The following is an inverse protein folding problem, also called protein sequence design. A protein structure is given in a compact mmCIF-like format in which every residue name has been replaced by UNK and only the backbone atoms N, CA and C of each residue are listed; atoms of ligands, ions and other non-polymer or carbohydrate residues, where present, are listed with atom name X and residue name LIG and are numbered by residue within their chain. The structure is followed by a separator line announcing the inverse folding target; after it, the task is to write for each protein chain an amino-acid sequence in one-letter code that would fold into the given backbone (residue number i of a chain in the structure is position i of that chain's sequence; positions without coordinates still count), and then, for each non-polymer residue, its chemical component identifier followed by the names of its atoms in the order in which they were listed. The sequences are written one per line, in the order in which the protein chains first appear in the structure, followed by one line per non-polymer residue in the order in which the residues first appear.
data_IF_909668057545
#
_entry.id   IF_909668057545
#
_cell.length_a   1.000
_cell.length_b   1.000
_cell.length_c   1.000
_cell.angle_alpha   90.00
_cell.angle_beta   90.00
_cell.angle_gamma   90.00
#
_symmetry.space_group_name_H-M   'P 1'
#
loop_
_entity.id
_entity.type
_entity.pdbx_description
1 polymer ?
#
# COMPACT_ATOMS: atom_id res chain seq x y z
N UNK A 1 -3.16 -8.49 1.33
CA UNK A 1 -3.72 -6.97 1.27
C UNK A 1 -4.24 -6.81 2.55
N UNK A 2 -4.94 -5.39 2.76
CA UNK A 2 -5.37 -4.92 3.90
C UNK A 2 -5.39 -4.07 4.46
N UNK A 3 -6.36 -2.86 5.00
CA UNK A 3 -6.04 -1.79 5.84
C UNK A 3 -5.72 -2.19 7.57
N UNK A 4 -4.17 -2.69 7.31
CA UNK A 4 -3.55 -2.16 8.41
C UNK A 4 -2.74 -1.30 9.23
N UNK A 5 -2.02 -0.92 10.63
CA UNK A 5 -1.10 -0.12 10.49
C UNK A 5 -0.12 0.20 9.68
N UNK A 6 0.33 1.83 9.91
CA UNK A 6 0.90 2.12 8.46
C UNK A 6 2.56 1.25 8.77
N UNK A 7 2.36 0.73 7.36
CA UNK A 7 4.12 -0.29 7.28
C UNK A 7 5.03 0.18 5.83
N UNK A 8 6.38 -0.11 6.19
CA UNK A 8 6.63 0.24 4.54
C UNK A 8 6.47 -0.81 3.34
N UNK A 9 6.68 -0.25 2.06
CA UNK A 9 7.02 -1.56 1.15
C UNK A 9 7.47 -2.47 1.10
N UNK A 10 7.42 -3.44 1.40
CA UNK A 10 7.66 -5.38 1.27
C UNK A 10 6.83 -6.32 0.75
N UNK A 11 6.98 -7.56 1.53
CA UNK A 11 6.63 -8.99 1.70
C UNK A 11 6.57 -8.98 3.30
N UNK A 12 5.26 -9.50 4.06
CA UNK A 12 5.58 -9.50 5.04
C UNK A 12 4.96 -10.64 5.44
N UNK A 13 4.89 -11.76 6.37
CA UNK A 13 4.19 -13.06 6.81
C UNK A 13 3.68 -12.86 7.48
N UNK A 14 2.34 -13.40 7.27
CA UNK A 14 0.88 -13.16 7.98
C UNK A 14 1.03 -14.21 9.10
N UNK A 15 0.84 -12.83 10.45
CA UNK A 15 1.35 -13.16 11.95
C UNK A 15 0.26 -13.17 12.54
N UNK A 16 -0.15 -13.63 13.74
CA UNK A 16 -1.43 -13.14 14.32
C UNK A 16 -1.20 -11.98 15.03
N UNK A 17 -0.68 -10.83 14.80
CA UNK A 17 -0.53 -9.75 14.60
C UNK A 17 -1.54 -8.76 14.14
N UNK A 18 -0.99 -8.86 12.31
CA UNK A 18 -1.50 -9.12 11.56
C UNK A 18 -3.12 -9.48 11.50
N UNK A 19 -3.39 -10.65 11.70
CA UNK A 19 -4.59 -11.14 11.99
C UNK A 19 -6.00 -10.45 12.63
N UNK A 20 -4.86 -9.89 13.95
CA UNK A 20 -5.71 -8.91 14.70
C UNK A 20 -5.96 -7.88 14.34
N UNK A 21 -5.20 -7.21 13.20
CA UNK A 21 -5.13 -5.88 12.88
C UNK A 21 -6.17 -6.30 11.17
N UNK A 22 -6.12 -6.98 11.07
CA UNK A 22 -6.81 -7.16 9.43
C UNK A 22 -8.18 -7.30 10.53
N UNK A 23 -8.64 -8.05 11.47
CA UNK A 23 -9.76 -8.70 11.91
C UNK A 23 -10.78 -7.33 12.55
N UNK A 24 -9.89 -6.61 13.51
CA UNK A 24 -10.44 -5.25 14.22
C UNK A 24 -11.01 -4.16 13.01
N UNK A 25 -9.74 -4.18 11.78
CA UNK A 25 -10.22 -3.20 10.78
C UNK A 25 -9.58 -1.90 11.34
N UNK A 26 -8.56 -1.95 12.01
CA UNK A 26 -7.41 -0.50 12.33
C UNK A 26 -7.65 0.54 11.62
N UNK A 27 -8.05 0.79 10.60
CA UNK A 27 -7.85 1.95 9.42
C UNK A 27 -9.04 1.79 8.95
N UNK A 28 -10.04 1.10 9.44
CA UNK A 28 -11.41 1.06 8.39
C UNK A 28 -11.89 -0.75 7.93
N UNK A 29 -12.72 -0.47 7.55
CA UNK A 29 -13.24 -2.17 7.03
C UNK A 29 -13.55 -2.01 5.49
N UNK A 30 -12.39 -3.13 4.82
CA UNK A 30 -12.35 -3.18 3.63
C UNK A 30 -12.23 -4.23 3.32
N UNK A 31 -13.12 -5.18 2.07
CA UNK A 31 -12.75 -6.93 1.48
C UNK A 31 -11.94 -6.92 1.22
N UNK A 32 -10.66 -5.79 1.03
CA UNK A 32 -9.06 -6.32 0.60
C UNK A 32 -8.44 -7.02 2.03
N UNK A 33 -8.86 -6.77 2.96
CA UNK A 33 -8.61 -7.15 4.55
C UNK A 33 -8.91 -8.86 5.00
N UNK A 34 -10.22 -9.22 3.99
CA UNK A 34 -9.80 -10.85 4.16
C UNK A 34 -9.19 -11.51 3.26
N UNK A 35 -8.35 -10.63 2.57
CA UNK A 35 -7.21 -11.51 1.58
C UNK A 35 -5.82 -12.39 2.50
N UNK A 36 -5.62 -11.25 3.78
CA UNK A 36 -4.78 -12.17 4.71
C UNK A 36 -5.18 -12.84 5.27
N UNK A 37 -6.33 -13.12 5.79
CA UNK A 37 -7.41 -13.81 6.90
C UNK A 37 -6.99 -15.15 6.17
N UNK A 38 -7.70 -15.11 4.91
CA UNK A 38 -8.13 -16.22 4.01
C UNK A 38 -6.26 -17.18 3.41
N UNK A 39 -5.59 -16.01 3.27
CA UNK A 39 -4.36 -17.19 3.19
C UNK A 39 -3.66 -17.16 4.75
N UNK A 40 -4.24 -17.02 5.88
CA UNK A 40 -3.45 -17.93 6.82
C UNK A 40 -3.98 -18.95 6.96
N UNK A 41 -5.55 -18.72 7.12
CA UNK A 41 -6.23 -20.05 7.53
C UNK A 41 -5.98 -21.26 6.51
N UNK A 42 -5.51 -20.85 5.02
CA UNK A 42 -5.15 -21.87 3.98
C UNK A 42 -4.13 -22.65 4.58
N UNK A 43 -3.42 -21.78 5.07
CA UNK A 43 -1.23 -21.97 4.97
C UNK A 43 -1.33 -22.48 6.08
N UNK A 44 -2.24 -22.53 7.31
CA UNK A 44 -2.25 -23.36 8.52
C UNK A 44 -2.50 -24.92 8.21
N UNK A 45 -3.42 -24.98 7.40
CA UNK A 45 -4.30 -26.65 7.25
C UNK A 45 -2.76 -27.25 6.53
N UNK A 46 -1.86 -26.71 5.80
CA UNK A 46 -0.40 -27.16 5.15
C UNK A 46 0.30 -27.10 5.95
N UNK A 47 0.99 -26.57 7.17
CA UNK A 47 1.77 -26.14 7.93
C UNK A 47 2.87 -25.47 7.18
N UNK A 48 2.41 -24.23 6.29
CA UNK A 48 3.45 -23.54 5.69
C UNK A 48 3.04 -22.22 5.72
N UNK A 49 3.66 -21.06 5.37
CA UNK A 49 3.74 -19.73 5.47
C UNK A 49 3.10 -19.42 4.46
N UNK A 50 2.02 -18.03 5.21
CA UNK A 50 1.08 -16.92 4.31
C UNK A 50 2.07 -16.53 4.03
N UNK A 51 2.29 -15.21 3.46
CA UNK A 51 2.47 -13.79 2.82
C UNK A 51 1.28 -12.93 2.37
N UNK A 52 1.57 -11.81 2.66
CA UNK A 52 1.18 -10.27 1.91
C UNK A 52 2.11 -9.87 1.16
N UNK A 53 1.99 -8.54 -0.11
CA UNK A 53 2.86 -7.93 -0.10
C UNK A 53 2.41 -6.61 -0.61
N UNK A 54 3.03 -5.59 -0.43
CA UNK A 54 2.80 -4.42 -0.47
C UNK A 54 1.44 -4.08 -0.53
N UNK A 55 0.84 -4.20 1.34
CA UNK A 55 -0.51 -3.72 0.93
C UNK A 55 -1.24 -2.17 1.15
N UNK A 56 -2.43 -2.53 0.80
CA UNK A 56 -2.69 -0.49 0.88
C UNK A 56 -2.39 0.06 1.99
N UNK A 57 -2.21 0.16 3.27
CA UNK A 57 -1.45 0.59 4.22
C UNK A 57 0.17 0.92 3.71
N UNK A 58 0.81 0.64 2.90
CA UNK A 58 1.60 1.25 2.75
C UNK A 58 1.83 2.76 2.81
N UNK A 59 2.81 3.36 4.50
CA UNK A 59 3.11 4.46 4.29
C UNK A 59 4.11 4.95 3.75
N UNK A 60 4.95 5.76 3.14
CA UNK A 60 6.33 6.35 2.75
C UNK A 60 5.92 7.66 2.66
N UNK A 61 4.92 8.32 2.81
CA UNK A 61 5.47 9.75 2.84
C UNK A 61 6.15 10.56 3.35
N UNK A 62 6.67 11.86 2.87
CA UNK A 62 7.67 12.38 3.30
C UNK A 62 7.04 13.27 4.25
N UNK A 63 7.77 13.74 5.17
CA UNK A 63 6.82 14.88 6.20
C UNK A 63 6.06 16.07 5.72
N UNK A 64 6.61 16.13 4.40
CA UNK A 64 6.36 17.43 3.94
C UNK A 64 4.94 17.01 2.94
N UNK A 65 4.84 15.85 2.82
CA UNK A 65 3.42 15.29 2.18
C UNK A 65 2.40 14.85 3.31
N UNK A 66 2.86 14.83 4.67
CA UNK A 66 2.01 14.71 5.53
C UNK A 66 1.01 15.88 6.10
N UNK A 67 1.55 17.37 5.83
CA UNK A 67 1.04 18.13 5.81
C UNK A 67 -0.74 18.16 5.33
N UNK A 68 -1.59 18.28 6.35
CA UNK A 68 -3.50 18.22 5.45
C UNK A 68 -3.49 19.84 5.32
N UNK A 69 -3.18 20.51 5.66
CA UNK A 69 -3.96 22.19 6.57
C UNK A 69 -3.89 22.51 7.32
N UNK A 70 -4.41 21.40 8.19
CA UNK A 70 -4.61 21.40 9.79
C UNK A 70 -4.22 20.97 10.56
N UNK A 71 -3.24 21.54 11.54
CA UNK A 71 -2.67 20.91 12.36
C UNK A 71 -2.54 19.83 13.60
N UNK A 72 -4.04 19.54 13.63
CA UNK A 72 -4.52 18.38 14.65
C UNK A 72 -5.10 17.29 13.55
N UNK A 73 -4.57 17.10 12.20
CA UNK A 73 -4.53 16.17 11.42
C UNK A 73 -3.67 16.27 10.24
N UNK A 74 -3.01 14.71 10.12
CA UNK A 74 -2.03 14.23 9.24
C UNK A 74 -2.72 13.41 7.61
N UNK A 75 -2.27 13.83 6.69
CA UNK A 75 -2.35 12.98 5.71
C UNK A 75 -2.18 11.56 6.01
N UNK A 76 -3.37 10.75 5.42
CA UNK A 76 -3.54 9.24 5.30
C UNK A 76 -2.83 8.46 4.05
N UNK A 77 -1.66 7.49 4.39
CA UNK A 77 -1.53 7.08 3.18
C UNK A 77 -2.27 5.71 2.63
N UNK A 78 -3.38 5.85 2.18
CA UNK A 78 -3.72 4.43 1.69
C UNK A 78 -3.93 4.70 0.11
N UNK A 79 -3.44 3.46 -0.67
CA UNK A 79 -3.63 3.52 -2.09
C UNK A 79 -3.25 2.29 -2.88
N UNK A 80 -2.82 2.06 -4.09
CA UNK A 80 -2.58 0.82 -4.85
C UNK A 80 -1.09 0.45 -4.80
N UNK A 81 -0.72 -0.04 -4.31
CA UNK A 81 1.02 0.24 -3.62
C UNK A 81 1.30 -1.23 -4.30
N UNK A 82 0.67 -2.34 -4.11
CA UNK A 82 1.37 -3.68 -5.03
C UNK A 82 1.01 -3.46 -6.24
N UNK A 83 0.19 -2.49 -6.51
CA UNK A 83 -0.32 -2.48 -8.27
C UNK A 83 0.89 -1.50 -8.95
N UNK A 84 0.80 -0.37 -8.28
CA UNK A 84 1.40 0.52 -8.52
C UNK A 84 3.15 0.30 -8.66
N UNK A 85 3.51 -0.36 -7.45
CA UNK A 85 5.51 -0.41 -7.22
C UNK A 85 5.60 -1.57 -8.45
N UNK A 86 4.85 -2.90 -8.36
CA UNK A 86 4.99 -3.94 -9.46
C UNK A 86 5.11 -3.06 -11.09
N UNK A 87 4.09 -1.86 -11.73
CA UNK A 87 4.19 -1.41 -12.58
C UNK A 87 5.54 -0.58 -12.80
N UNK A 88 5.51 0.04 -11.78
CA UNK A 88 6.98 1.24 -11.71
C UNK A 88 8.17 0.42 -11.86
N UNK A 89 8.36 -1.10 -11.31
CA UNK A 89 9.58 -1.91 -11.65
C UNK A 89 9.55 -2.46 -12.94
N UNK A 90 8.53 -2.47 -13.54
CA UNK A 90 8.34 -3.34 -14.67
C UNK A 90 8.77 -2.24 -16.20
N UNK A 91 8.08 -0.74 -15.71
CA UNK A 91 8.61 0.52 -16.61
C UNK A 91 10.01 1.23 -16.00
N UNK A 92 11.17 0.59 -14.94
CA UNK A 92 11.88 0.74 -14.62
C UNK A 92 12.94 0.18 -15.71
N UNK A 93 12.72 -1.06 -15.95
CA UNK A 93 12.97 -1.98 -16.52
C UNK A 93 13.24 -2.09 -18.00
N UNK A 94 12.12 -1.60 -18.46
CA UNK A 94 11.85 -1.25 -19.99
C UNK A 94 12.61 -0.12 -20.44
N UNK A 95 12.72 0.78 -19.45
CA UNK A 95 13.89 2.23 -19.89
C UNK A 95 15.13 1.53 -19.44
N UNK A 96 15.53 0.73 -19.35
CA UNK A 96 16.53 -0.01 -18.82
C UNK A 96 17.80 0.38 -17.55
N UNK A 97 16.76 1.35 -16.65
CA UNK A 97 16.85 1.32 -14.94
C UNK A 97 16.48 0.85 -13.35
N UNK A 98 17.50 1.24 -12.80
CA UNK A 98 16.76 0.70 -11.38
C UNK A 98 15.47 1.30 -10.97
N UNK A 99 15.12 0.23 -10.62
CA UNK A 99 13.98 1.60 -9.48
C UNK A 99 14.47 2.41 -8.75
N UNK A 100 15.51 1.84 -8.02
CA UNK A 100 15.86 2.85 -6.75
C UNK A 100 16.95 3.62 -7.81
N UNK A 101 16.76 4.00 -8.49
CA UNK A 101 18.29 4.87 -9.50
C UNK A 101 17.18 5.79 -10.11
N UNK A 102 16.15 5.73 -10.26
CA UNK A 102 15.45 6.53 -11.17
C UNK A 102 13.58 7.14 -10.41
N UNK A 103 12.86 8.15 -10.63
CA UNK A 103 11.80 8.30 -10.62
C UNK A 103 10.86 8.56 -11.25
N UNK A 104 9.88 8.10 -11.07
CA UNK A 104 8.27 7.76 -11.46
C UNK A 104 7.10 8.05 -10.92
N UNK A 105 6.31 8.53 -12.13
CA UNK A 105 5.06 8.78 -11.58
C UNK A 105 4.56 7.41 -11.91
N UNK A 106 3.27 6.76 -10.83
CA UNK A 106 2.62 5.76 -10.84
C UNK A 106 1.05 6.27 -10.51
N UNK A 107 0.59 5.69 -11.85
CA UNK A 107 -1.06 6.20 -11.64
C UNK A 107 -1.64 4.34 -12.29
N UNK A 108 -2.47 4.25 -10.69
CA UNK A 108 -3.27 3.55 -10.67
C UNK A 108 -4.86 3.73 -11.35
N UNK A 109 -5.19 3.08 -12.09
CA UNK A 109 -6.98 3.59 -12.39
C UNK A 109 -7.73 2.20 -12.51
N UNK A 110 -9.13 2.44 -11.81
CA UNK A 110 -9.87 1.89 -11.68
C UNK A 110 -10.95 1.72 -10.89
N UNK A 111 -11.83 1.06 -9.99
CA UNK A 111 -12.88 1.47 -9.00
C UNK A 111 -12.33 2.44 -7.70
N UNK A 112 -10.86 2.92 -7.85
CA UNK A 112 -10.17 3.97 -7.07
C UNK A 112 -8.81 4.38 -7.84
N UNK A 113 -8.94 5.79 -7.66
CA UNK A 113 -7.34 6.36 -8.35
C UNK A 113 -6.64 6.52 -7.58
N UNK A 114 -5.10 6.21 -7.68
CA UNK A 114 -4.53 6.81 -6.90
C UNK A 114 -2.99 7.15 -7.62
N UNK A 115 -2.51 8.49 -7.65
CA UNK A 115 -1.31 8.91 -8.29
C UNK A 115 -0.48 8.90 -7.12
N UNK A 116 0.36 8.51 -7.42
CA UNK A 116 1.88 8.41 -6.19
C UNK A 116 3.43 9.15 -7.54
N UNK A 117 4.32 9.39 -6.33
CA UNK A 117 5.11 10.26 -6.88
C UNK A 117 6.49 9.19 -6.29
N UNK A 118 7.00 8.34 -6.81
CA UNK A 118 7.99 7.49 -6.78
C UNK A 118 9.21 7.99 -7.19
N UNK A 119 10.09 8.01 -5.62
CA UNK A 119 11.47 8.78 -5.60
C UNK A 119 12.31 7.65 -5.06
N UNK A 120 13.27 7.19 -5.97
CA UNK A 120 14.66 6.30 -6.03
C UNK A 120 13.90 4.91 -4.78
N UNK A 121 12.56 4.27 -5.50
CA UNK A 121 12.06 2.90 -4.61
C UNK A 121 11.14 3.43 -3.48
N UNK A 122 11.31 4.31 -3.09
CA UNK A 122 10.06 4.75 -1.98
C UNK A 122 8.80 5.94 -2.34
N UNK A 123 7.88 6.04 -2.64
CA UNK A 123 6.51 6.71 -2.68
C UNK A 123 6.49 8.20 -1.67
N UNK A 124 7.24 9.15 -2.25
CA UNK A 124 7.02 9.83 -1.27
C UNK A 124 5.69 10.88 -0.91
N UNK A 125 4.91 10.40 -1.95
CA UNK A 125 3.68 11.44 -2.29
C UNK A 125 3.00 10.47 -2.52
N UNK A 126 1.44 10.50 -1.93
CA UNK A 126 0.29 9.93 -2.99
C UNK A 126 -1.28 10.78 -2.62
N UNK A 127 -2.33 10.50 -2.90
CA UNK A 127 -3.39 11.09 -2.68
C UNK A 127 -4.26 9.41 -2.07
N UNK A 128 -5.01 10.06 -1.02
CA UNK A 128 -6.07 8.88 -0.40
C UNK A 128 -6.97 8.15 -1.40
N UNK A 129 -6.77 7.34 -1.71
CA UNK A 129 -7.86 6.38 -2.76
C UNK A 129 -8.42 6.03 -1.92
N UNK A 130 -9.11 5.83 -0.65
CA UNK A 130 -10.64 5.36 -0.53
C UNK A 130 -11.22 6.57 0.39
N UNK A 131 -10.62 7.73 1.35
CA UNK A 131 -11.23 8.32 1.52
C UNK A 131 -11.90 9.67 1.06
N UNK A 132 -11.94 9.61 -0.02
CA UNK A 132 -12.33 10.86 -1.17
C UNK A 132 -11.07 11.77 -1.90
N UNK A 133 -9.81 11.78 -1.59
CA UNK A 133 -8.90 12.13 -1.76
C UNK A 133 -8.29 12.17 -3.59
N UNK A 134 -7.69 13.42 -4.19
CA UNK A 134 -7.78 13.08 -5.25
C UNK A 134 -8.14 13.08 -6.43
N UNK A 135 -8.38 12.25 -7.67
CA UNK A 135 -9.09 12.68 -8.90
C UNK A 135 -10.28 11.85 -8.45
N UNK A 136 -11.81 12.27 -9.72
CA UNK A 136 -12.58 11.78 -9.30
C UNK A 136 -12.46 10.67 -9.96
N UNK A 137 -13.52 9.54 -9.25
CA UNK A 137 -13.62 8.18 -9.34
C UNK A 137 -14.72 7.41 -8.64
#
# INVERSE_FOLDING_TARGET
GGTLKPIVGGTYIVNDQMINDLTSGVQGQHASSLGGIIAREIAEQFNIPAYIVDPVSVDELSDEARISGLPEIERRSIWHALNQKAVVRKAAAEAGKEYLEANFIGVHLGGGISIASHLRGRVVDVNNALHGDGPFS
#
